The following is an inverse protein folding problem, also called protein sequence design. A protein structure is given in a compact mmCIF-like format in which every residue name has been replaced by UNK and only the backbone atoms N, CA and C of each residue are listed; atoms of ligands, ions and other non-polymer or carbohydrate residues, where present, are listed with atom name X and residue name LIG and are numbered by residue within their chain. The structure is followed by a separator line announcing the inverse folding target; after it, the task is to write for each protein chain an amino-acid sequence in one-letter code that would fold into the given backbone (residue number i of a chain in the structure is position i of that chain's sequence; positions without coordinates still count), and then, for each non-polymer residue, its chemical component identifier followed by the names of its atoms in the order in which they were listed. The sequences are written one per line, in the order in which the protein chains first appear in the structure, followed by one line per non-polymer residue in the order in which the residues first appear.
data_IF_156044953766
#
_entry.id   IF_156044953766
#
_cell.length_a   1.000
_cell.length_b   1.000
_cell.length_c   1.000
_cell.angle_alpha   90.00
_cell.angle_beta   90.00
_cell.angle_gamma   90.00
#
_symmetry.space_group_name_H-M   'P 1'
#
loop_
_entity.id
_entity.type
_entity.pdbx_description
1 polymer ?
#
# COMPACT_ATOMS: atom_id res chain seq x y z
N UNK A 1 18.48 -17.24 -22.43
CA UNK A 1 18.64 -17.55 -21.41
C UNK A 1 18.23 -19.10 -20.74
N UNK A 2 18.95 -20.06 -19.88
CA UNK A 2 18.67 -21.25 -19.17
C UNK A 2 17.86 -20.78 -18.43
N UNK A 3 17.70 -19.84 -17.85
CA UNK A 3 16.83 -19.01 -16.22
C UNK A 3 15.48 -19.28 -16.58
N UNK A 4 15.15 -18.36 -17.79
CA UNK A 4 14.29 -18.45 -18.56
C UNK A 4 13.29 -19.06 -18.80
N UNK A 5 14.35 -20.49 -19.29
CA UNK A 5 13.61 -21.66 -19.72
C UNK A 5 13.11 -22.65 -18.32
N UNK A 6 13.83 -22.84 -17.07
CA UNK A 6 13.65 -23.34 -16.07
C UNK A 6 12.02 -22.42 -15.23
N UNK A 7 12.25 -21.57 -15.45
CA UNK A 7 11.30 -20.23 -14.79
C UNK A 7 9.81 -20.95 -15.67
N UNK A 8 9.81 -21.09 -17.02
CA UNK A 8 8.89 -21.43 -17.93
C UNK A 8 8.43 -23.08 -17.66
N UNK A 9 9.23 -23.59 -17.42
CA UNK A 9 9.17 -25.20 -17.06
C UNK A 9 8.20 -25.25 -15.90
N UNK A 10 8.59 -24.58 -14.83
CA UNK A 10 8.17 -24.53 -13.56
C UNK A 10 6.70 -24.14 -13.52
N UNK A 11 6.24 -23.04 -14.27
CA UNK A 11 4.96 -22.68 -14.35
C UNK A 11 4.37 -23.60 -15.12
N UNK A 12 4.52 -24.17 -15.96
CA UNK A 12 3.93 -25.08 -16.97
C UNK A 12 3.51 -26.28 -15.82
N UNK A 13 4.53 -26.99 -15.46
CA UNK A 13 4.03 -27.81 -14.24
C UNK A 13 3.11 -27.84 -13.34
N UNK A 14 3.12 -26.36 -12.79
CA UNK A 14 2.16 -26.05 -11.42
C UNK A 14 1.19 -26.11 -12.12
N UNK A 15 0.97 -25.36 -13.90
CA UNK A 15 -0.37 -25.31 -13.77
C UNK A 15 -0.98 -26.39 -14.45
N UNK A 16 -0.46 -27.22 -14.79
CA UNK A 16 -0.58 -28.85 -14.80
C UNK A 16 -1.60 -29.06 -13.75
N UNK A 17 -0.45 -29.23 -12.59
CA UNK A 17 -1.04 -29.95 -11.34
C UNK A 17 -2.59 -29.25 -10.96
N UNK A 18 -2.88 -27.83 -11.23
CA UNK A 18 -3.76 -26.81 -10.75
C UNK A 18 -4.85 -27.35 -11.55
N UNK A 19 -4.97 -27.70 -12.74
CA UNK A 19 -5.91 -27.62 -14.04
C UNK A 19 -6.45 -29.11 -13.52
N UNK A 20 -5.87 -30.34 -13.04
CA UNK A 20 -6.11 -31.92 -12.80
C UNK A 20 -6.64 -31.61 -11.40
N UNK A 21 -5.94 -30.80 -10.83
CA UNK A 21 -6.83 -30.65 -9.34
C UNK A 21 -8.33 -30.23 -9.35
N UNK A 22 -8.31 -29.00 -10.23
CA UNK A 22 -9.74 -28.40 -10.70
C UNK A 22 -10.81 -29.47 -11.13
N UNK A 23 -10.07 -30.03 -12.19
CA UNK A 23 -11.00 -30.88 -12.82
C UNK A 23 -11.40 -32.49 -12.06
N UNK A 24 -10.59 -32.45 -10.90
CA UNK A 24 -10.56 -33.70 -10.09
C UNK A 24 -12.32 -33.32 -9.14
N UNK A 25 -12.16 -31.99 -8.26
CA UNK A 25 -12.87 -31.64 -7.60
C UNK A 25 -14.09 -30.15 -8.00
N UNK A 26 -14.36 -30.56 -9.65
CA UNK A 26 -15.17 -29.81 -10.12
C UNK A 26 -15.11 -28.11 -9.91
N UNK A 27 -14.02 -27.88 -9.80
CA UNK A 27 -13.34 -25.84 -9.04
C UNK A 27 -13.85 -25.57 -10.38
N UNK A 28 -14.10 -24.48 -10.63
CA UNK A 28 -14.13 -23.29 -11.18
C UNK A 28 -13.26 -22.16 -10.74
N UNK A 29 -12.42 -21.93 -11.79
CA UNK A 29 -11.41 -21.13 -11.45
C UNK A 29 -11.98 -19.48 -11.36
N UNK A 30 -12.05 -19.03 -9.83
CA UNK A 30 -12.84 -17.12 -10.18
C UNK A 30 -11.52 -16.21 -9.62
N UNK A 31 -11.70 -15.34 -9.98
CA UNK A 31 -11.52 -13.93 -9.52
C UNK A 31 -11.44 -13.77 -7.97
N UNK A 32 -10.46 -13.50 -6.83
CA UNK A 32 -10.86 -13.49 -5.58
C UNK A 32 -11.13 -11.72 -5.60
N UNK A 33 -12.24 -11.58 -5.46
CA UNK A 33 -12.58 -10.04 -5.26
C UNK A 33 -12.60 -9.85 -3.85
N UNK A 34 -11.74 -9.19 -3.18
CA UNK A 34 -11.14 -8.53 -1.67
C UNK A 34 -11.70 -7.26 -1.31
N UNK A 35 -12.97 -6.71 -0.55
CA UNK A 35 -13.09 -5.49 -0.37
C UNK A 35 -12.06 -5.09 -0.27
N UNK A 36 -11.71 -3.48 -0.27
CA UNK A 36 -11.02 -2.38 0.89
C UNK A 36 -11.31 -2.51 1.85
N UNK A 37 -10.14 -2.82 3.03
CA UNK A 37 -11.52 -2.50 4.11
C UNK A 37 -11.20 -0.81 4.17
N UNK A 38 -12.18 -0.56 5.20
CA UNK A 38 -12.45 0.84 5.20
C UNK A 38 -12.09 1.83 5.84
N UNK A 39 -11.00 2.30 5.35
CA UNK A 39 -10.21 3.14 6.28
C UNK A 39 -11.33 4.34 6.91
N UNK A 40 -11.33 4.19 8.36
CA UNK A 40 -11.77 5.10 8.83
C UNK A 40 -11.32 6.55 8.58
N UNK A 41 -11.84 7.23 7.79
CA UNK A 41 -11.56 8.71 7.43
C UNK A 41 -11.96 9.59 8.67
N UNK A 42 -10.73 9.52 9.88
CA UNK A 42 -10.63 10.52 10.89
C UNK A 42 -11.02 12.15 9.90
N UNK A 43 -11.83 12.40 10.80
CA UNK A 43 -12.35 14.16 10.09
C UNK A 43 -10.99 14.82 10.39
N UNK A 44 -10.68 16.02 9.27
CA UNK A 44 -9.13 16.51 8.86
C UNK A 44 -9.11 17.80 9.69
N UNK A 45 -9.19 17.80 10.87
CA UNK A 45 -8.50 19.28 11.65
C UNK A 45 -7.59 19.88 10.17
N UNK A 46 -6.99 18.84 9.64
CA UNK A 46 -6.31 19.82 8.87
C UNK A 46 -6.59 21.30 7.99
N UNK A 47 -7.93 21.36 7.73
CA UNK A 47 -9.00 22.56 6.94
C UNK A 47 -8.40 23.47 7.75
N UNK A 48 -8.00 23.82 8.91
CA UNK A 48 -7.66 24.77 9.52
C UNK A 48 -6.29 25.50 9.93
N UNK A 49 -5.82 24.39 9.82
CA UNK A 49 -4.02 24.88 9.47
C UNK A 49 -3.63 25.51 8.37
N UNK A 50 -2.80 26.57 8.56
CA UNK A 50 -2.45 27.30 7.20
C UNK A 50 -1.00 26.39 6.70
N UNK A 51 -1.10 26.58 5.31
CA UNK A 51 -0.40 25.74 4.52
C UNK A 51 1.30 25.89 5.27
N UNK A 52 1.56 27.00 5.34
CA UNK A 52 3.09 26.74 6.26
C UNK A 52 3.06 25.63 7.54
N UNK A 53 2.13 25.58 8.54
CA UNK A 53 1.70 24.60 9.49
C UNK A 53 2.13 23.50 9.32
N UNK A 54 0.94 23.16 7.75
CA UNK A 54 1.06 21.68 6.82
C UNK A 54 2.56 21.51 6.66
N UNK A 55 3.26 22.45 6.44
CA UNK A 55 4.47 21.81 5.94
C UNK A 55 5.42 21.81 7.02
N UNK A 56 5.43 22.09 8.01
CA UNK A 56 6.32 22.22 9.56
C UNK A 56 5.84 20.64 9.72
N UNK A 57 4.49 20.43 9.68
CA UNK A 57 3.91 18.80 10.36
C UNK A 57 4.47 18.00 9.62
N UNK A 58 4.94 18.08 8.33
CA UNK A 58 5.35 17.11 7.50
C UNK A 58 6.50 17.06 7.50
N UNK A 59 7.10 17.67 8.15
CA UNK A 59 9.19 17.64 8.44
C UNK A 59 8.83 17.28 9.41
N UNK A 60 7.99 17.05 10.86
CA UNK A 60 8.30 16.37 12.08
C UNK A 60 7.72 15.29 11.77
N UNK A 61 6.94 14.54 11.15
CA UNK A 61 6.60 13.67 10.54
C UNK A 61 7.48 12.33 9.82
N UNK A 62 7.96 13.59 8.94
CA UNK A 62 9.42 12.60 8.39
C UNK A 62 10.88 12.14 9.09
N UNK A 63 10.62 13.03 10.26
CA UNK A 63 11.83 13.14 11.36
C UNK A 63 11.32 11.42 12.18
N UNK A 64 9.89 11.96 12.34
CA UNK A 64 9.59 10.91 13.00
C UNK A 64 9.61 9.45 12.63
N UNK A 65 8.79 9.48 11.30
CA UNK A 65 9.06 8.70 10.40
C UNK A 65 10.22 7.63 10.27
N UNK A 66 11.47 8.15 10.12
CA UNK A 66 12.60 8.30 10.40
C UNK A 66 13.28 7.05 11.62
N UNK A 67 12.91 7.68 12.74
CA UNK A 67 12.82 7.12 13.86
C UNK A 67 12.30 6.04 13.96
N UNK A 68 11.08 5.98 14.26
CA UNK A 68 10.79 4.66 14.00
C UNK A 68 11.14 3.68 13.10
N UNK A 69 11.60 4.19 11.86
CA UNK A 69 12.27 3.07 10.89
C UNK A 69 13.43 2.62 11.32
N UNK A 70 14.11 3.05 12.23
CA UNK A 70 15.45 3.00 12.89
C UNK A 70 15.27 2.39 14.31
N UNK A 71 14.47 2.30 14.90
CA UNK A 71 13.17 1.65 15.94
C UNK A 71 12.71 0.25 15.56
N UNK A 72 12.62 0.04 13.95
CA UNK A 72 11.67 -0.87 13.56
C UNK A 72 10.35 -1.57 14.03
N UNK A 73 9.87 -0.42 14.11
CA UNK A 73 8.47 0.03 14.02
C UNK A 73 7.79 0.06 13.23
N UNK A 74 7.57 -0.83 12.39
CA UNK A 74 7.01 -0.82 10.85
C UNK A 74 5.41 -0.21 10.78
N UNK A 75 5.03 -0.45 11.83
CA UNK A 75 3.14 -0.01 11.65
C UNK A 75 3.13 1.58 11.90
N UNK A 76 3.77 2.20 13.39
CA UNK A 76 4.04 3.07 12.65
C UNK A 76 4.55 4.46 12.29
N UNK A 77 5.54 3.61 11.49
CA UNK A 77 6.15 4.55 10.06
C UNK A 77 5.34 4.70 8.90
N UNK A 78 4.38 3.45 8.79
CA UNK A 78 3.32 3.46 8.22
C UNK A 78 2.25 4.36 8.13
N UNK A 79 1.46 4.12 9.23
CA UNK A 79 0.95 5.59 9.44
C UNK A 79 1.41 6.77 9.45
N UNK A 80 2.91 7.06 9.73
CA UNK A 80 3.23 8.52 9.33
C UNK A 80 3.34 8.74 7.87
N UNK A 81 4.01 7.88 7.13
CA UNK A 81 3.82 7.96 5.74
C UNK A 81 2.42 8.16 4.75
N UNK A 82 1.91 7.44 5.62
CA UNK A 82 0.17 7.59 5.23
C UNK A 82 -0.44 8.68 5.55
N UNK A 83 0.11 9.25 6.40
CA UNK A 83 -0.46 10.45 7.20
C UNK A 83 0.18 11.79 6.43
N UNK A 84 1.56 11.85 5.66
CA UNK A 84 2.46 12.83 5.07
C UNK A 84 1.96 12.87 4.17
N UNK A 85 1.46 11.59 2.97
CA UNK A 85 0.69 11.65 2.01
C UNK A 85 -0.39 12.08 1.97
N UNK A 86 -1.35 12.06 2.78
CA UNK A 86 -2.54 13.09 3.18
C UNK A 86 -2.53 14.25 3.07
N UNK A 87 -1.49 14.89 3.75
CA UNK A 87 -0.72 16.48 4.20
C UNK A 87 -0.41 16.62 3.00
N UNK A 88 -0.14 16.21 1.88
CA UNK A 88 0.68 16.51 0.62
C UNK A 88 -0.36 16.96 -0.22
N UNK A 89 -0.95 16.02 -0.14
CA UNK A 89 -1.97 16.06 -1.29
C UNK A 89 -3.51 17.01 -0.81
N UNK A 90 -3.43 17.64 0.32
CA UNK A 90 -4.36 18.66 0.67
C UNK A 90 -3.47 19.98 0.65
N UNK A 91 -1.93 19.67 0.97
CA UNK A 91 -1.15 20.65 0.16
C UNK A 91 -1.41 21.48 -1.53
N UNK A 92 -1.36 20.25 -2.24
CA UNK A 92 -1.36 20.24 -4.04
C UNK A 92 -2.96 20.72 -4.34
N UNK A 93 -4.03 20.17 -3.72
CA UNK A 93 -5.15 21.04 -3.94
C UNK A 93 -5.77 22.16 -3.50
N UNK A 94 -4.53 23.01 -2.74
CA UNK A 94 -4.76 24.23 -2.29
C UNK A 94 -3.98 24.95 -3.07
N UNK A 95 -2.75 24.67 -3.30
CA UNK A 95 -2.24 25.63 -4.71
C UNK A 95 -2.77 25.59 -6.11
N UNK A 96 -3.27 24.81 -6.06
CA UNK A 96 -4.45 24.15 -7.44
C UNK A 96 -5.64 24.96 -7.64
N UNK A 97 -5.90 26.25 -6.50
CA UNK A 97 -6.77 26.84 -5.99
C UNK A 97 -6.93 28.31 -6.58
#
# INVERSE_FOLDING_TARGET
TQSMKNTLNETIRRRKKQILYNEKHGIIPKTIMKSVPEQEIELDESKLKSIHDLRNDVIDLDAQMKKFSEDLDFEQAIACRDRIKRLEKEIEFRNDR
#
